data_IF_808859806049
#
_entry.id   IF_808859806049
#
_cell.length_a   1.000
_cell.length_b   1.000
_cell.length_c   1.000
_cell.angle_alpha   90.00
_cell.angle_beta   90.00
_cell.angle_gamma   90.00
#
_symmetry.space_group_name_H-M   'P 1'
#
loop_
_entity.id
_entity.type
_entity.pdbx_description
1 polymer ?
#
# COMPACT_ATOMS: atom_id res chain seq x y z
N UNK A 1 24.39 -4.49 1.81
CA UNK A 1 22.58 -5.04 2.94
C UNK A 1 22.62 -6.27 1.68
N UNK A 2 22.07 -7.19 2.21
CA UNK A 2 21.74 -8.38 1.99
C UNK A 2 20.22 -8.36 1.21
N UNK A 3 19.71 -8.38 0.52
CA UNK A 3 18.69 -8.52 -0.07
C UNK A 3 17.44 -9.85 0.19
N UNK A 4 16.47 -10.29 1.05
CA UNK A 4 15.99 -11.31 1.08
C UNK A 4 15.67 -11.79 -0.03
N UNK A 5 16.32 -12.97 -0.69
CA UNK A 5 16.50 -13.61 -2.21
C UNK A 5 15.16 -13.67 -2.79
N UNK A 6 14.11 -13.93 -2.12
CA UNK A 6 12.53 -13.99 -2.40
C UNK A 6 11.81 -12.97 -2.99
N UNK A 7 12.07 -12.14 -2.54
CA UNK A 7 11.41 -10.38 -2.81
C UNK A 7 12.53 -9.77 -3.58
N UNK A 8 13.64 -10.18 -4.11
CA UNK A 8 14.72 -9.88 -5.27
C UNK A 8 13.80 -10.56 -6.34
N UNK A 9 13.07 -11.73 -6.68
CA UNK A 9 12.95 -12.14 -7.20
C UNK A 9 11.52 -11.61 -8.11
N UNK A 10 10.93 -10.52 -7.25
CA UNK A 10 10.00 -9.96 -7.75
C UNK A 10 9.75 -8.23 -7.91
N UNK A 11 11.08 -7.85 -7.68
CA UNK A 11 11.58 -6.18 -7.42
C UNK A 11 10.91 -5.48 -8.72
N UNK A 12 11.48 -6.26 -10.46
CA UNK A 12 10.63 -5.56 -10.94
C UNK A 12 9.24 -5.29 -11.31
N UNK A 13 8.54 -6.26 -11.03
CA UNK A 13 6.79 -6.10 -10.41
C UNK A 13 6.59 -5.17 -9.86
N UNK A 14 7.45 -5.12 -8.22
CA UNK A 14 7.18 -4.00 -7.63
C UNK A 14 7.89 -2.74 -8.48
N UNK A 15 8.46 -2.39 -9.11
CA UNK A 15 9.13 -1.36 -9.25
C UNK A 15 8.09 -0.71 -10.32
N UNK A 16 7.96 -1.69 -11.64
CA UNK A 16 6.44 -0.83 -12.23
C UNK A 16 4.99 -0.96 -11.80
N UNK A 17 5.03 -1.39 -10.34
CA UNK A 17 3.70 -0.70 -9.64
C UNK A 17 4.19 0.48 -9.04
N UNK A 18 5.12 0.92 -8.56
CA UNK A 18 5.33 2.18 -8.02
C UNK A 18 5.58 2.99 -9.55
N UNK A 19 6.18 2.57 -10.59
CA UNK A 19 5.95 3.65 -11.26
C UNK A 19 4.58 4.14 -12.34
N UNK A 20 4.04 2.92 -11.92
CA UNK A 20 2.62 3.10 -12.47
C UNK A 20 1.28 4.15 -10.79
N UNK A 21 1.83 3.69 -9.92
CA UNK A 21 1.23 4.64 -8.75
C UNK A 21 2.11 6.29 -9.17
N UNK A 22 3.58 6.33 -9.37
CA UNK A 22 3.75 7.28 -9.30
C UNK A 22 3.05 8.13 -10.49
N UNK A 23 2.95 7.63 -11.98
CA UNK A 23 2.14 8.29 -12.98
C UNK A 23 0.52 9.16 -12.95
N UNK A 24 0.22 8.00 -11.69
CA UNK A 24 -1.29 8.19 -11.15
C UNK A 24 -1.46 8.73 -10.31
N UNK A 25 -1.10 9.89 -9.85
CA UNK A 25 -0.95 10.70 -8.34
C UNK A 25 -3.45 10.72 -7.79
N UNK A 26 -3.35 10.45 -7.12
CA UNK A 26 -4.42 10.97 -6.43
C UNK A 26 -4.48 11.45 -5.17
N UNK A 27 -5.33 12.45 -4.68
CA UNK A 27 -4.96 13.27 -3.27
C UNK A 27 -6.05 12.52 -2.73
N UNK A 28 -5.29 13.00 -1.26
CA UNK A 28 -6.26 12.54 0.33
C UNK A 28 -7.42 12.29 -0.40
N UNK A 29 -8.19 11.11 0.14
CA UNK A 29 -9.58 10.95 -0.38
C UNK A 29 -10.27 10.59 -1.76
N UNK A 30 -9.78 10.82 -2.52
CA UNK A 30 -9.66 10.68 -4.54
C UNK A 30 -9.00 9.46 -4.60
N UNK A 31 -8.34 8.57 -3.09
CA UNK A 31 -7.23 7.30 -4.05
C UNK A 31 -8.15 6.25 -4.54
N UNK A 32 -8.78 6.57 -5.01
CA UNK A 32 -9.54 5.09 -5.82
C UNK A 32 -9.15 3.98 -6.48
N UNK A 33 -8.83 4.80 -7.38
CA UNK A 33 -7.90 3.97 -8.82
C UNK A 33 -6.54 3.16 -7.70
N UNK A 34 -5.77 3.91 -6.65
CA UNK A 34 -4.77 3.53 -6.32
C UNK A 34 -5.29 2.26 -4.91
N UNK A 35 -6.41 2.54 -4.50
CA UNK A 35 -7.28 1.69 -3.29
C UNK A 35 -7.41 0.18 -4.25
N UNK A 36 -7.83 0.70 -5.40
CA UNK A 36 -8.62 -0.74 -6.49
C UNK A 36 -7.43 -1.46 -6.59
N UNK A 37 -6.40 -1.14 -7.00
CA UNK A 37 -4.88 -1.90 -7.60
C UNK A 37 -4.69 -2.63 -6.14
N UNK A 38 -4.56 -2.00 -5.17
CA UNK A 38 -4.00 -2.10 -3.36
C UNK A 38 -4.98 -3.49 -3.38
N UNK A 39 -6.18 -3.48 -3.30
CA UNK A 39 -6.95 -4.35 -2.93
C UNK A 39 -6.98 -5.60 -4.24
N UNK A 40 -7.32 -5.36 -5.36
CA UNK A 40 -6.90 -6.65 -6.08
C UNK A 40 -5.25 -7.22 -6.23
N UNK A 41 -4.32 -6.66 -5.91
CA UNK A 41 -3.09 -6.98 -5.79
C UNK A 41 -2.93 -7.91 -4.16
N UNK A 42 -2.94 -7.30 -3.03
CA UNK A 42 -3.52 -8.24 -2.21
C UNK A 42 -3.81 -9.39 -2.16
N UNK A 43 -5.75 -9.68 -3.00
CA UNK A 43 -6.43 -10.81 -3.22
C UNK A 43 -5.70 -11.78 -4.56
N UNK A 44 -4.78 -10.99 -5.39
CA UNK A 44 -3.73 -11.66 -6.22
C UNK A 44 -2.96 -13.01 -5.51
N UNK A 45 -2.04 -11.90 -4.46
CA UNK A 45 -0.93 -12.68 -3.22
C UNK A 45 -1.17 -13.65 -2.81
N UNK A 46 -2.75 -14.21 -2.43
CA UNK A 46 -3.39 -14.74 -1.64
C UNK A 46 -4.09 -14.11 -0.23
N UNK A 47 -3.78 -12.87 -0.19
CA UNK A 47 -4.10 -12.35 1.52
C UNK A 47 -5.90 -13.28 2.16
N UNK A 48 -5.69 -13.43 3.13
CA UNK A 48 -6.64 -14.04 3.77
C UNK A 48 -8.02 -13.69 3.63
N UNK A 49 -8.34 -12.25 3.65
CA UNK A 49 -8.90 -10.93 4.58
C UNK A 49 -8.54 -9.80 3.28
N UNK A 50 -9.73 -9.07 2.73
CA UNK A 50 -9.15 -7.71 1.89
C UNK A 50 -10.31 -6.61 1.91
N UNK A 51 -10.24 -6.22 3.37
CA UNK A 51 -11.34 -4.93 3.28
C UNK A 51 -10.73 -3.44 2.87
N UNK A 52 -12.24 -3.32 1.98
CA UNK A 52 -12.42 -1.92 1.15
C UNK A 52 -13.08 -1.13 1.89
N UNK A 53 -12.57 0.29 1.40
CA UNK A 53 -13.53 1.34 1.56
C UNK A 53 -13.12 2.24 2.91
N UNK A 54 -12.41 1.37 3.68
CA UNK A 54 -12.32 1.90 5.29
C UNK A 54 -11.61 3.34 5.80
N UNK A 55 -12.12 4.35 6.22
CA UNK A 55 -11.87 5.93 6.61
C UNK A 55 -11.96 6.15 4.54
N UNK A 56 -12.74 5.53 3.93
CA UNK A 56 -13.24 6.28 2.55
C UNK A 56 -12.62 5.54 1.44
N UNK A 57 -11.56 5.72 1.42
CA UNK A 57 -10.34 4.76 0.36
C UNK A 57 -9.53 3.71 0.60
N UNK A 58 -9.22 3.56 1.97
CA UNK A 58 -8.22 2.75 2.92
C UNK A 58 -8.59 1.33 2.52
N UNK A 59 -7.72 0.51 2.88
CA UNK A 59 -7.66 -0.98 2.29
C UNK A 59 -6.83 -1.47 3.50
N UNK A 60 -7.34 -2.63 4.11
CA UNK A 60 -6.99 -3.17 5.54
C UNK A 60 -6.52 -4.74 4.64
N UNK A 61 -5.83 -5.42 4.95
CA UNK A 61 -5.55 -7.06 4.30
C UNK A 61 -5.15 -7.50 5.54
N UNK A 62 -5.86 -9.17 5.98
CA UNK A 62 -5.02 -9.96 7.01
C UNK A 62 -4.56 -10.84 6.82
N UNK A 63 -2.82 -11.34 6.85
CA UNK A 63 -2.42 -12.70 6.66
C UNK A 63 -2.29 -13.48 7.95
N UNK A 64 -2.86 -14.44 7.87
CA UNK A 64 -2.83 -15.58 8.83
C UNK A 64 -1.09 -16.48 8.90
N UNK A 65 -0.22 -16.52 9.86
CA UNK A 65 0.52 -17.13 10.04
C UNK A 65 0.12 -18.60 10.39
N UNK A 66 1.59 -19.69 10.13
CA UNK A 66 1.15 -20.68 10.19
C UNK A 66 1.38 -21.68 11.76
N UNK A 67 1.72 -20.95 12.41
CA UNK A 67 2.59 -21.05 13.67
C UNK A 67 1.29 -20.87 15.00
N UNK A 68 -0.21 -20.18 14.94
CA UNK A 68 -1.47 -20.75 15.48
C UNK A 68 -1.25 -19.62 16.54
N UNK A 69 -0.45 -18.44 16.75
CA UNK A 69 -0.49 -17.32 17.58
C UNK A 69 -1.43 -16.41 17.85
N UNK A 70 -1.79 -16.06 18.65
CA UNK A 70 -3.09 -14.75 18.83
C UNK A 70 -2.43 -13.48 18.91
N UNK A 71 -0.76 -13.18 18.86
CA UNK A 71 -0.19 -12.07 18.43
C UNK A 71 -1.07 -11.26 17.26
N UNK A 72 -1.27 -9.97 17.14
CA UNK A 72 -1.52 -9.10 15.95
C UNK A 72 -0.50 -8.08 15.75
N UNK A 73 0.15 -7.92 14.19
CA UNK A 73 1.25 -6.87 14.38
C UNK A 73 0.77 -6.05 12.87
N UNK A 74 0.48 -4.49 13.17
CA UNK A 74 0.18 -3.91 11.98
C UNK A 74 1.39 -3.22 11.34
N UNK A 75 1.48 -3.27 9.75
CA UNK A 75 1.89 -2.58 9.17
C UNK A 75 1.12 -1.42 8.21
N UNK A 76 2.08 -0.59 8.27
CA UNK A 76 0.96 0.82 7.85
C UNK A 76 1.94 1.22 6.42
N UNK A 77 1.51 1.68 5.48
CA UNK A 77 1.73 2.70 4.29
C UNK A 77 0.42 3.70 4.24
N UNK A 78 0.78 5.02 3.38
CA UNK A 78 0.00 5.88 3.59
C UNK A 78 -0.05 5.99 1.74
N UNK A 79 -1.18 6.67 0.91
CA UNK A 79 -1.58 6.33 -0.75
C UNK A 79 -1.88 7.35 -1.23
N UNK A 80 -2.23 8.63 -0.19
CA UNK A 80 -2.17 9.70 -0.55
C UNK A 80 -0.89 10.55 -1.65
N UNK A 81 -1.28 11.71 -2.93
CA UNK A 81 -0.23 12.39 -3.24
C UNK A 81 -0.81 14.14 -2.82
N UNK A 82 0.05 14.90 -3.12
CA UNK A 82 0.46 16.19 -2.65
C UNK A 82 -0.30 17.06 -4.21
N UNK A 83 -1.07 17.75 -4.14
CA UNK A 83 -1.22 18.78 -5.01
C UNK A 83 -0.18 20.19 -5.40
N UNK A 84 0.97 19.41 -5.85
CA UNK A 84 2.14 20.26 -6.71
C UNK A 84 2.28 19.42 -8.08
N UNK A 85 2.85 20.56 -8.98
CA UNK A 85 3.26 20.21 -10.48
C UNK A 85 4.89 19.31 -10.37
N UNK A 86 4.56 18.11 -11.09
CA UNK A 86 5.53 17.39 -11.14
C UNK A 86 6.60 18.03 -12.23
N UNK A 87 7.87 18.36 -11.92
CA UNK A 87 9.08 18.88 -13.19
C UNK A 87 10.33 18.19 -12.99
N UNK A 88 9.96 16.51 -12.45
CA UNK A 88 11.17 16.30 -12.39
C UNK A 88 11.66 15.05 -13.51
N UNK A 89 11.08 15.36 -14.54
CA UNK A 89 11.40 15.26 -16.05
C UNK A 89 11.97 13.55 -15.81
N UNK A 90 11.09 12.66 -14.89
CA UNK A 90 11.76 10.81 -14.83
C UNK A 90 10.47 10.57 -16.19
N UNK A 91 10.95 9.22 -16.68
CA UNK A 91 9.80 8.90 -17.71
C UNK A 91 8.69 8.11 -17.46
N UNK A 92 8.65 7.98 -15.94
CA UNK A 92 7.22 7.81 -15.21
C UNK A 92 6.50 9.03 -14.00
N UNK A 93 6.88 10.17 -15.06
CA UNK A 93 6.57 11.73 -14.34
C UNK A 93 5.10 11.50 -14.04
N UNK A 94 4.29 11.83 -13.27
CA UNK A 94 2.76 12.29 -13.33
C UNK A 94 1.95 12.66 -14.31
N UNK A 95 1.19 11.95 -15.06
CA UNK A 95 0.15 12.61 -15.68
C UNK A 95 -1.22 13.38 -15.46
N UNK A 96 -0.78 13.31 -14.42
CA UNK A 96 -2.24 14.18 -13.43
C UNK A 96 -1.78 15.77 -13.32
N UNK A 97 -1.70 16.58 -14.19
CA UNK A 97 -1.45 17.22 -13.93
C UNK A 97 -1.86 18.61 -12.77
N UNK A 98 -0.79 19.18 -11.96
CA UNK A 98 -0.67 19.48 -10.28
C UNK A 98 -1.03 18.84 -9.51
N UNK A 99 -0.37 17.05 -9.67
CA UNK A 99 -0.89 16.37 -8.61
C UNK A 99 0.90 15.67 -8.95
N UNK A 100 1.63 14.98 -7.56
CA UNK A 100 2.55 14.04 -7.46
C UNK A 100 2.81 13.80 -6.61
N UNK A 101 3.30 12.42 -6.39
CA UNK A 101 3.87 11.65 -5.20
C UNK A 101 4.94 12.16 -4.83
N UNK A 102 5.24 13.86 -4.05
CA UNK A 102 6.01 14.16 -3.75
C UNK A 102 6.74 14.07 -2.16
N UNK A 103 5.78 13.07 -1.75
CA UNK A 103 6.26 12.79 -0.15
C UNK A 103 6.99 10.88 -0.19
N UNK A 104 6.14 10.04 -1.39
CA UNK A 104 6.98 9.24 -1.88
C UNK A 104 5.91 8.22 -1.29
N UNK A 105 4.49 8.27 -1.16
CA UNK A 105 3.75 7.45 -0.75
C UNK A 105 3.58 6.24 -1.81
N UNK A 106 3.65 6.51 -2.88
CA UNK A 106 3.89 5.30 -4.27
C UNK A 106 4.97 4.46 -3.73
N UNK A 107 6.05 4.73 -3.30
CA UNK A 107 6.97 3.61 -2.76
C UNK A 107 6.41 3.38 -1.16
N UNK A 108 6.12 3.71 -0.29
CA UNK A 108 5.50 3.49 0.81
C UNK A 108 4.07 2.34 0.60
N UNK A 109 3.29 2.65 -0.33
CA UNK A 109 2.44 1.41 -1.01
C UNK A 109 2.90 0.53 -1.38
N UNK A 110 3.78 0.47 -2.75
CA UNK A 110 4.68 -0.66 -2.90
C UNK A 110 5.50 -1.16 -2.12
N UNK A 111 6.13 -0.69 -1.12
CA UNK A 111 6.75 -1.35 0.07
C UNK A 111 5.95 -2.56 0.97
N UNK A 112 5.12 -1.93 1.13
CA UNK A 112 4.09 -3.05 1.86
C UNK A 112 3.41 -3.87 1.17
N UNK A 113 2.89 -3.41 -0.47
CA UNK A 113 2.29 -4.73 -0.98
C UNK A 113 3.51 -5.59 -1.34
N UNK A 114 4.88 -5.35 -1.52
CA UNK A 114 6.11 -6.05 -1.78
C UNK A 114 5.99 -7.53 0.07
N UNK A 115 6.01 -6.50 0.85
CA UNK A 115 5.68 -7.43 2.54
C UNK A 115 4.48 -8.36 2.06
N UNK A 116 3.52 -7.89 1.77
CA UNK A 116 2.32 -8.87 1.58
C UNK A 116 2.61 -10.29 1.15
N UNK A 117 2.68 -9.50 -0.40
CA UNK A 117 3.28 -10.99 -1.25
C UNK A 117 4.18 -11.94 -0.68
N UNK A 118 5.29 -11.55 0.15
CA UNK A 118 6.42 -12.54 1.05
C UNK A 118 5.70 -12.65 2.00
N UNK A 119 4.91 -12.48 2.65
CA UNK A 119 4.21 -12.83 4.05
C UNK A 119 3.54 -13.63 3.84
N UNK A 120 1.98 -13.26 2.81
CA UNK A 120 1.43 -14.29 2.18
C UNK A 120 2.08 -15.93 2.12
N UNK A 121 3.00 -15.60 0.92
CA UNK A 121 3.68 -16.76 0.44
C UNK A 121 4.07 -17.47 0.99
N UNK A 122 4.92 -17.28 2.06
CA UNK A 122 5.50 -17.72 3.16
C UNK A 122 4.94 -18.05 4.50
N UNK A 123 4.31 -17.26 4.95
CA UNK A 123 3.34 -17.73 6.15
C UNK A 123 4.49 -18.13 7.00
N UNK A 124 5.25 -18.01 7.52
CA UNK A 124 6.53 -18.31 8.62
C UNK A 124 6.66 -17.34 9.38
N UNK A 125 5.40 -16.86 10.19
CA UNK A 125 5.48 -16.40 11.69
C UNK A 125 4.40 -16.73 12.53
N UNK A 126 3.98 -16.46 13.31
CA UNK A 126 3.39 -16.51 14.31
C UNK A 126 2.16 -15.52 14.93
N UNK A 127 0.35 -15.84 14.47
CA UNK A 127 -0.29 -14.60 14.48
C UNK A 127 -0.98 -14.05 13.24
N UNK A 128 -0.95 -13.09 13.41
CA UNK A 128 -1.34 -12.13 12.22
C UNK A 128 -0.88 -10.93 12.04
N UNK A 129 -0.61 -10.92 10.50
CA UNK A 129 -0.01 -9.54 9.80
C UNK A 129 -1.59 -8.44 9.74
N UNK A 130 -1.54 -7.55 9.92
CA UNK A 130 -2.59 -6.30 9.71
C UNK A 130 -1.79 -5.88 8.34
N UNK A 131 -2.30 -5.69 7.16
CA UNK A 131 -1.93 -4.75 6.66
C UNK A 131 -2.56 -3.49 6.24
N UNK A 132 -2.19 -2.04 6.22
CA UNK A 132 -3.17 -0.84 6.56
C UNK A 132 -2.55 -0.01 5.33
N UNK A 133 -3.20 0.31 4.54
CA UNK A 133 -3.24 1.35 3.41
C UNK A 133 -3.64 2.61 3.68
N UNK A 134 -3.80 3.41 4.09
CA UNK A 134 -4.26 4.69 4.96
C UNK A 134 -4.34 5.45 3.69
N UNK A 135 -5.62 6.14 3.72
CA UNK A 135 -6.17 7.01 2.41
C UNK A 135 -5.52 8.75 3.79
N UNK A 136 -5.00 9.62 2.77
CA UNK A 136 -5.09 10.75 3.19
C UNK A 136 -4.45 11.26 4.42
N UNK A 137 -3.45 10.73 4.21
CA UNK A 137 -1.83 11.18 5.48
C UNK A 137 -1.91 12.82 5.66
N UNK A 138 -1.84 13.40 4.07
CA UNK A 138 -1.14 14.47 4.14
C UNK A 138 -2.64 15.60 4.40
N UNK A 139 -2.89 15.85 6.13
CA UNK A 139 -3.24 16.80 6.95
C UNK A 139 -4.21 16.23 6.80
N UNK A 140 -5.49 15.69 6.18
CA UNK A 140 -6.88 15.39 6.20
C UNK A 140 -7.25 14.31 7.23
N UNK A 141 -6.79 13.63 7.98
CA UNK A 141 -6.41 12.92 8.88
C UNK A 141 -7.14 11.37 8.70
N UNK A 142 -6.67 10.54 7.23
CA UNK A 142 -7.30 9.78 7.19
C UNK A 142 -6.94 8.15 8.46
N UNK A 143 -6.04 8.33 9.10
CA UNK A 143 -5.88 6.99 10.11
C UNK A 143 -6.93 7.71 11.24
N UNK A 144 -7.48 8.68 11.48
CA UNK A 144 -8.29 9.10 12.56
C UNK A 144 -9.74 8.65 11.76
N UNK A 145 -9.95 9.12 10.88
CA UNK A 145 -11.11 8.46 9.83
C UNK A 145 -11.32 6.68 10.08
N UNK A 146 -10.08 6.44 9.39
CA UNK A 146 -9.66 4.32 9.64
C UNK A 146 -10.48 3.79 11.08
N UNK A 147 -9.96 4.60 12.27
CA UNK A 147 -9.98 3.79 13.56
C UNK A 147 -11.39 4.32 14.17
N UNK A 148 -12.23 5.30 13.58
CA UNK A 148 -13.45 5.65 13.89
C UNK A 148 -14.33 5.04 13.21
N UNK A 149 -13.99 4.03 12.30
CA UNK A 149 -14.99 2.81 11.53
C UNK A 149 -14.58 1.98 11.62
N UNK A 150 -13.49 1.50 12.50
CA UNK A 150 -13.13 0.01 13.55
C UNK A 150 -11.85 -0.65 13.29
N UNK A 151 -10.86 0.29 12.84
CA UNK A 151 -9.63 -0.07 12.67
C UNK A 151 -9.06 -0.91 13.39
#
# INVERSE_FOLDING_TARGET
MTTIPKIESFASDLTAIRQDFHAHPELGFEEVRTSGIVAAQLRAYGVDEVHEGIGGTGVVGLINGQGGGNRRVGLRADMDALPIEETSGVAYASTNPGRMHACGHDGHTTMLLGAARYLAETRDFDGTVVLIFQPAEEGLGGARRMIAEGL
#
